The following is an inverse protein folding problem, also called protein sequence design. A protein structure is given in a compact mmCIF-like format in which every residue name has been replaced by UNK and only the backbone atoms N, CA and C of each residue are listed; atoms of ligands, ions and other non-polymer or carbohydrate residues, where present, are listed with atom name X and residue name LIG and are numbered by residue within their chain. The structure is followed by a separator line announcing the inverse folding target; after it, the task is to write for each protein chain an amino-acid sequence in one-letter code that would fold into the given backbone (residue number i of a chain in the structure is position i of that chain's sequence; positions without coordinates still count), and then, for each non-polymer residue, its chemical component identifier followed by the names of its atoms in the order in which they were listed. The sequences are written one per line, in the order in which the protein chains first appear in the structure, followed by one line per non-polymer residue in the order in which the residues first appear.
data_IF_388021764898
#
_entry.id   IF_388021764898
#
_cell.length_a   1.000
_cell.length_b   1.000
_cell.length_c   1.000
_cell.angle_alpha   90.00
_cell.angle_beta   90.00
_cell.angle_gamma   90.00
#
_symmetry.space_group_name_H-M   'P 1'
#
loop_
_entity.id
_entity.type
_entity.pdbx_description
1 polymer ?
#
# COMPACT_ATOMS: atom_id res chain seq x y z
N UNK A 1 -26.67 -1.14 -9.90
CA UNK A 1 -26.42 -2.00 -8.56
C UNK A 1 -25.32 -1.91 -8.00
N UNK A 2 -24.81 -0.71 -7.91
CA UNK A 2 -23.70 -0.08 -7.86
C UNK A 2 -23.58 0.81 -6.29
N UNK A 3 -24.58 0.70 -5.15
CA UNK A 3 -25.01 1.11 -4.67
C UNK A 3 -25.85 0.70 -3.27
N UNK A 4 -24.84 1.25 -2.05
CA UNK A 4 -25.43 0.77 -0.81
C UNK A 4 -24.30 -0.01 0.19
N UNK A 5 -23.49 -0.29 0.29
CA UNK A 5 -22.33 -0.40 1.57
C UNK A 5 -21.88 0.63 2.24
N UNK A 6 -22.51 1.14 2.85
CA UNK A 6 -22.22 2.56 3.96
C UNK A 6 -22.23 1.46 4.93
N UNK A 7 -20.72 0.69 5.18
CA UNK A 7 -20.40 -0.39 6.57
C UNK A 7 -19.33 1.00 6.89
N UNK A 8 -19.16 1.63 8.12
CA UNK A 8 -17.84 2.18 8.70
C UNK A 8 -16.54 1.32 8.69
N UNK A 9 -15.63 2.27 8.39
CA UNK A 9 -14.63 2.68 7.80
C UNK A 9 -13.56 1.30 7.61
N UNK A 10 -13.31 1.74 5.99
CA UNK A 10 -12.01 0.71 5.43
C UNK A 10 -12.37 0.76 4.07
N UNK A 11 -11.57 1.60 3.18
CA UNK A 11 -12.05 1.70 1.72
C UNK A 11 -10.50 0.67 0.82
N UNK A 12 -10.95 -0.55 0.76
CA UNK A 12 -11.03 -1.34 0.65
C UNK A 12 -10.68 -1.93 -1.50
N UNK A 13 -10.98 -0.97 -2.22
CA UNK A 13 -11.23 -0.98 -3.54
C UNK A 13 -9.67 -0.45 -3.83
N UNK A 14 -9.18 -1.45 -4.67
CA UNK A 14 -7.28 -0.96 -5.34
C UNK A 14 -7.15 0.47 -4.83
N UNK A 15 -6.04 0.49 -4.08
CA UNK A 15 -5.70 1.57 -3.65
C UNK A 15 -4.43 2.18 -4.06
N UNK A 16 -4.39 3.12 -4.99
CA UNK A 16 -3.09 3.47 -5.65
C UNK A 16 -1.72 4.27 -4.50
N UNK A 17 -0.86 3.50 -4.54
CA UNK A 17 -0.13 3.69 -3.34
C UNK A 17 1.27 4.38 -3.96
N UNK A 18 2.03 5.68 -3.19
CA UNK A 18 3.08 5.95 -3.26
C UNK A 18 4.22 4.90 -2.76
N UNK A 19 5.04 4.36 -2.78
CA UNK A 19 6.27 3.54 -2.63
C UNK A 19 7.43 4.13 -3.09
N UNK A 20 8.77 4.18 -2.09
CA UNK A 20 10.36 3.48 -2.68
C UNK A 20 10.38 2.00 -2.99
N UNK A 21 10.67 2.03 -3.91
CA UNK A 21 10.70 0.63 -4.92
C UNK A 21 12.75 0.86 -4.92
N UNK A 22 12.99 -0.08 -4.64
CA UNK A 22 14.43 -0.64 -4.75
C UNK A 22 14.48 -1.94 -6.10
N UNK A 23 14.75 -1.34 -7.17
CA UNK A 23 14.87 -1.71 -8.26
C UNK A 23 16.47 -2.80 -8.10
N UNK A 24 17.27 -2.30 -7.88
CA UNK A 24 18.57 -3.27 -8.06
C UNK A 24 19.94 -2.20 -6.84
N UNK A 25 20.24 -3.58 -5.80
CA UNK A 25 21.30 -3.12 -4.79
C UNK A 25 22.15 -2.40 -5.25
N UNK A 26 22.30 -1.33 -4.37
CA UNK A 26 23.35 0.07 -4.32
C UNK A 26 23.27 1.29 -4.93
N UNK A 27 21.73 1.00 -6.07
CA UNK A 27 21.15 2.11 -6.39
C UNK A 27 20.51 3.22 -5.51
N UNK A 28 20.03 4.50 -5.48
CA UNK A 28 19.02 5.15 -4.78
C UNK A 28 17.58 4.97 -4.59
N UNK A 29 16.56 4.90 -3.96
CA UNK A 29 15.58 4.12 -4.13
C UNK A 29 14.48 5.48 -5.07
N UNK A 30 13.55 4.76 -5.66
CA UNK A 30 13.01 5.54 -6.42
C UNK A 30 11.55 5.41 -6.24
N UNK A 31 10.40 6.50 -5.85
CA UNK A 31 9.57 7.14 -5.77
C UNK A 31 8.32 7.14 -6.78
N UNK A 32 7.46 5.47 -6.81
CA UNK A 32 6.74 5.35 -7.89
C UNK A 32 5.40 5.23 -7.43
N UNK A 33 4.06 5.43 -8.50
CA UNK A 33 2.83 5.54 -7.66
C UNK A 33 2.95 3.88 -8.26
N UNK A 34 2.41 2.66 -7.31
CA UNK A 34 2.23 1.47 -7.15
C UNK A 34 1.00 1.27 -7.08
N UNK A 35 0.10 0.09 -7.62
CA UNK A 35 -1.19 -0.27 -7.32
C UNK A 35 -0.92 -1.60 -6.29
N UNK A 36 -1.62 -1.23 -5.00
CA UNK A 36 -1.60 -2.39 -3.95
C UNK A 36 -3.05 -3.09 -4.19
N UNK A 37 -2.93 -4.27 -4.28
CA UNK A 37 -3.84 -5.12 -4.42
C UNK A 37 -4.69 -5.47 -2.91
N UNK A 38 -6.47 -6.00 -3.43
CA UNK A 38 -6.91 -6.40 -2.20
C UNK A 38 -6.44 -7.61 -1.29
N UNK A 39 -6.45 -7.83 -0.14
CA UNK A 39 -5.83 -7.95 1.32
C UNK A 39 -6.75 -9.52 1.05
N UNK A 40 -6.02 -10.71 0.53
CA UNK A 40 -6.64 -12.43 0.86
C UNK A 40 -6.85 -13.10 2.29
N UNK A 41 -7.68 -13.89 1.95
CA UNK A 41 -7.86 -14.99 3.16
C UNK A 41 -6.43 -14.76 4.52
N UNK A 42 -6.32 -14.06 5.75
CA UNK A 42 -5.54 -14.05 6.71
C UNK A 42 -4.07 -13.16 6.17
N UNK A 43 -4.52 -11.69 4.85
CA UNK A 43 -3.73 -10.98 5.04
C UNK A 43 -4.66 -9.43 5.81
N UNK A 44 -3.59 -8.58 6.34
CA UNK A 44 -4.04 -7.82 6.43
C UNK A 44 -3.41 -6.25 5.55
N UNK A 45 -4.23 -5.51 5.24
CA UNK A 45 -3.57 -4.24 4.45
C UNK A 45 -3.46 -2.97 5.41
N UNK A 46 -2.09 -2.45 5.57
CA UNK A 46 -2.23 -1.17 6.42
C UNK A 46 -1.68 -0.14 5.63
N UNK A 47 -2.25 0.77 6.16
CA UNK A 47 -1.84 2.08 5.49
C UNK A 47 -0.69 2.48 6.66
N UNK A 48 0.31 2.78 5.95
CA UNK A 48 1.81 3.62 6.46
C UNK A 48 1.57 5.24 6.59
N UNK A 49 1.17 6.15 8.02
CA UNK A 49 1.36 7.17 8.52
C UNK A 49 2.94 7.89 8.59
N UNK A 50 4.23 6.86 9.25
CA UNK A 50 5.27 6.85 9.17
C UNK A 50 6.08 5.83 9.23
N UNK A 51 7.20 5.79 8.73
CA UNK A 51 8.28 4.60 8.43
C UNK A 51 9.98 5.35 9.43
N UNK A 52 10.47 4.30 9.56
CA UNK A 52 11.99 4.38 9.47
C UNK A 52 12.90 3.77 9.01
N UNK A 53 13.70 4.21 9.04
CA UNK A 53 15.03 3.80 8.05
C UNK A 53 16.31 2.80 9.13
N UNK A 54 16.39 1.37 8.90
CA UNK A 54 17.29 1.23 9.82
C UNK A 54 18.44 0.78 9.07
N UNK A 55 19.50 -0.24 9.63
CA UNK A 55 20.49 -0.43 9.02
C UNK A 55 20.07 -1.85 8.31
N UNK A 56 19.25 -2.35 8.22
CA UNK A 56 18.62 -3.46 8.02
C UNK A 56 18.23 -3.89 6.47
#
# INVERSE_FOLDING_TARGET
MDSMVGTTGGHFSKHEGKAAVAWEAGKPLTIEDIEVAPPRANEVRIEIYYTGVCHT
#
